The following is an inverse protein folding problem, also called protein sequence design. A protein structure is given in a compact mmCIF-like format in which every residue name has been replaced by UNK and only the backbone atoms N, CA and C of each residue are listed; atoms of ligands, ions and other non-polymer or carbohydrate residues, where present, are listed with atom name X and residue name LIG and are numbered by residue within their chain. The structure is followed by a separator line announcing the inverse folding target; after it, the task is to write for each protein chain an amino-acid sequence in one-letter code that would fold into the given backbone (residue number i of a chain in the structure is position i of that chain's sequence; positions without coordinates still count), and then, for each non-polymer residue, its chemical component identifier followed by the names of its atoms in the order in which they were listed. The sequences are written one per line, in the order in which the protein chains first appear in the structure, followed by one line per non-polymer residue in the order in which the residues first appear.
data_IF_957017849061
#
_entry.id   IF_957017849061
#
_cell.length_a   1.000
_cell.length_b   1.000
_cell.length_c   1.000
_cell.angle_alpha   90.00
_cell.angle_beta   90.00
_cell.angle_gamma   90.00
#
_symmetry.space_group_name_H-M   'P 1'
#
loop_
_entity.id
_entity.type
_entity.pdbx_description
1 polymer ?
#
# COMPACT_ATOMS: atom_id res chain seq x y z
N UNK A 1 -21.68 -6.28 -6.17
CA UNK A 1 -19.88 -6.43 -5.05
C UNK A 1 -20.74 -6.31 -3.48
N UNK A 2 -19.98 -6.82 -2.60
CA UNK A 2 -20.02 -6.38 -1.41
C UNK A 2 -19.28 -5.85 -0.58
N UNK A 3 -19.42 -5.08 0.54
CA UNK A 3 -19.04 -3.83 0.77
C UNK A 3 -17.40 -4.33 1.22
N UNK A 4 -17.37 -5.39 1.73
CA UNK A 4 -15.98 -5.93 1.91
C UNK A 4 -15.14 -5.53 1.16
N UNK A 5 -15.72 -5.88 -0.36
CA UNK A 5 -14.74 -6.10 -1.80
C UNK A 5 -14.66 -4.59 -1.98
N UNK A 6 -15.70 -3.74 -1.86
CA UNK A 6 -15.58 -2.29 -2.37
C UNK A 6 -14.38 -2.10 -1.45
N UNK A 7 -13.92 -1.97 -0.12
CA UNK A 7 -13.09 -1.46 0.76
C UNK A 7 -11.82 -2.11 0.68
N UNK A 8 -11.44 -4.00 0.32
CA UNK A 8 -10.53 -4.22 -0.35
C UNK A 8 -9.84 -3.64 -1.63
N UNK A 9 -10.88 -3.34 -2.63
CA UNK A 9 -9.84 -2.71 -3.73
C UNK A 9 -9.81 -1.45 -3.55
N UNK A 10 -10.16 -0.63 -2.64
CA UNK A 10 -9.94 1.09 -2.12
C UNK A 10 -8.05 0.78 -1.53
N UNK A 11 -8.19 -0.28 -0.54
CA UNK A 11 -6.73 -0.66 0.27
C UNK A 11 -6.29 -1.14 -0.45
N UNK A 12 -6.18 -1.99 -1.54
CA UNK A 12 -5.04 -2.22 -2.41
C UNK A 12 -4.39 -1.58 -3.43
N UNK A 13 -5.37 -0.35 -3.55
CA UNK A 13 -4.79 0.84 -4.50
C UNK A 13 -4.18 1.68 -4.10
N UNK A 14 -4.63 1.66 -2.87
CA UNK A 14 -3.92 2.90 -2.16
C UNK A 14 -2.64 1.87 -1.62
N UNK A 15 -2.28 0.56 -0.95
CA UNK A 15 -1.47 -0.02 -0.93
C UNK A 15 -0.40 -0.08 -2.35
N UNK A 16 -0.75 -0.01 -3.46
CA UNK A 16 -0.12 0.09 -4.36
C UNK A 16 0.49 1.09 -5.14
N UNK A 17 -0.43 1.85 -4.57
CA UNK A 17 0.05 3.29 -4.97
C UNK A 17 1.63 4.52 -3.73
N UNK A 18 0.93 3.68 -2.58
CA UNK A 18 2.03 3.95 -1.75
C UNK A 18 3.52 3.21 -2.18
N UNK A 19 3.20 1.83 -2.54
CA UNK A 19 4.64 1.16 -2.58
C UNK A 19 5.32 1.87 -3.94
N UNK A 20 4.27 2.07 -4.91
CA UNK A 20 5.31 2.84 -6.38
C UNK A 20 5.87 4.15 -6.08
N UNK A 21 5.31 4.80 -5.58
CA UNK A 21 5.64 6.34 -4.58
C UNK A 21 6.70 6.00 -3.65
N UNK A 22 6.70 4.90 -2.84
CA UNK A 22 8.08 4.62 -2.34
C UNK A 22 9.23 4.00 -3.25
N UNK A 23 9.20 2.96 -4.04
CA UNK A 23 10.18 2.68 -5.11
C UNK A 23 10.13 3.61 -6.35
N UNK A 24 9.23 4.28 -6.99
CA UNK A 24 9.69 5.55 -7.81
C UNK A 24 10.29 6.66 -7.16
N UNK A 25 9.11 7.05 -6.47
CA UNK A 25 9.28 8.59 -5.41
C UNK A 25 10.66 9.02 -4.22
N UNK A 26 11.30 7.65 -3.94
CA UNK A 26 12.33 7.74 -3.31
C UNK A 26 13.41 8.64 -3.73
N UNK A 27 14.16 8.89 -4.85
CA UNK A 27 14.58 9.64 -5.54
C UNK A 27 14.09 11.52 -5.71
N UNK A 28 13.06 11.29 -5.83
CA UNK A 28 11.82 12.32 -6.24
C UNK A 28 11.57 13.20 -5.38
N UNK A 29 11.82 12.52 -4.23
CA UNK A 29 10.99 12.88 -2.26
C UNK A 29 11.97 12.92 -1.56
N UNK A 30 12.93 12.30 -1.67
CA UNK A 30 14.77 12.98 -1.33
C UNK A 30 14.78 14.48 -1.97
N UNK A 31 14.42 14.53 -2.99
CA UNK A 31 15.04 15.54 -3.99
C UNK A 31 14.26 17.08 -3.33
N UNK A 32 12.78 16.82 -3.64
CA UNK A 32 11.32 17.85 -2.94
C UNK A 32 11.55 18.03 -1.96
N UNK A 33 11.45 17.24 -0.72
CA UNK A 33 11.42 16.99 0.41
C UNK A 33 12.37 16.57 1.55
N UNK A 34 13.23 17.33 1.17
CA UNK A 34 14.78 17.29 2.00
C UNK A 34 14.46 17.32 3.17
N UNK A 35 14.16 18.10 3.95
CA UNK A 35 13.39 17.83 5.66
C UNK A 35 12.37 16.80 6.11
N UNK A 36 11.45 16.32 5.02
CA UNK A 36 10.62 15.32 5.78
C UNK A 36 11.53 14.34 5.72
N UNK A 37 12.28 14.24 4.60
CA UNK A 37 12.78 12.64 4.38
C UNK A 37 13.92 12.15 4.77
N UNK A 38 14.18 13.32 6.31
CA UNK A 38 14.91 13.05 7.37
C UNK A 38 14.70 12.65 8.35
N UNK A 39 12.78 12.88 8.54
CA UNK A 39 12.57 12.26 9.91
C UNK A 39 11.49 11.02 9.78
N UNK A 40 11.23 11.10 8.19
CA UNK A 40 10.68 10.11 7.63
C UNK A 40 11.50 9.51 6.40
N UNK A 41 12.73 8.31 6.91
CA UNK A 41 13.33 7.99 5.95
C UNK A 41 11.95 7.08 4.90
N UNK A 42 11.91 7.04 3.59
CA UNK A 42 10.69 6.57 3.11
C UNK A 42 10.64 5.19 3.44
N UNK A 43 9.87 4.87 4.13
CA UNK A 43 10.00 2.93 5.16
C UNK A 43 9.33 2.39 4.28
N UNK A 44 10.68 2.00 2.97
CA UNK A 44 10.18 0.88 1.91
C UNK A 44 9.85 -0.21 3.04
N UNK A 45 10.12 -0.83 3.89
CA UNK A 45 9.86 -2.02 4.58
C UNK A 45 8.11 -1.84 5.28
N UNK A 46 7.85 -0.90 5.01
CA UNK A 46 6.27 -0.46 5.60
C UNK A 46 5.59 -0.24 5.06
N UNK A 47 5.56 -0.29 4.06
CA UNK A 47 5.10 0.28 2.34
C UNK A 47 4.68 -1.49 1.81
N UNK A 48 5.82 -2.01 2.08
CA UNK A 48 6.04 -3.59 1.12
C UNK A 48 5.30 -4.07 2.39
N UNK A 49 5.10 -4.19 3.67
CA UNK A 49 4.51 -4.52 4.80
C UNK A 49 2.93 -4.47 5.17
N UNK A 50 2.64 -3.50 4.55
CA UNK A 50 1.15 -2.82 4.33
C UNK A 50 0.43 -3.54 2.97
N UNK A 51 1.40 -3.37 2.37
CA UNK A 51 0.78 -4.36 0.55
C UNK A 51 0.68 -5.58 1.16
N UNK A 52 1.66 -6.52 1.62
CA UNK A 52 1.29 -7.62 1.98
C UNK A 52 0.41 -8.18 3.15
N UNK A 53 -0.17 -7.20 4.20
CA UNK A 53 -1.39 -7.29 4.73
C UNK A 53 -2.48 -7.19 4.24
N UNK A 54 -2.57 -6.15 2.99
CA UNK A 54 -3.79 -5.87 2.22
C UNK A 54 -4.08 -7.52 1.38
N UNK A 55 -2.61 -7.59 0.70
CA UNK A 55 -2.99 -9.25 -0.13
C UNK A 55 -3.40 -10.40 0.87
N UNK A 56 -3.03 -10.45 2.22
CA UNK A 56 -3.14 -11.40 3.35
C UNK A 56 -4.76 -11.48 3.52
N UNK A 57 -5.16 -9.79 3.66
CA UNK A 57 -6.65 -9.79 3.84
C UNK A 57 -7.85 -9.96 2.51
N UNK A 58 -7.00 -9.69 1.11
CA UNK A 58 -7.40 -10.26 -0.37
C UNK A 58 -7.80 -11.82 -0.07
N UNK A 59 -6.94 -12.58 0.46
CA UNK A 59 -7.11 -13.91 0.31
C UNK A 59 -7.79 -14.57 1.55
N UNK A 60 -7.88 -13.79 2.41
CA UNK A 60 -9.29 -14.43 3.40
C UNK A 60 -10.69 -14.40 2.95
N UNK A 61 -10.95 -12.48 2.37
CA UNK A 61 -11.80 -12.41 1.90
C UNK A 61 -12.45 -13.62 0.25
N UNK A 62 -11.28 -14.11 -0.63
CA UNK A 62 -11.62 -14.70 -1.70
C UNK A 62 -11.83 -16.06 -0.84
N UNK A 63 -11.15 -16.62 -0.21
CA UNK A 63 -11.41 -17.92 0.93
C UNK A 63 -12.96 -17.91 1.33
N UNK A 64 -13.44 -16.42 2.09
CA UNK A 64 -15.02 -16.37 2.28
C UNK A 64 -15.63 -16.59 1.51
N UNK A 65 -15.12 -16.12 0.07
CA UNK A 65 -16.09 -16.58 -1.21
C UNK A 65 -16.92 -14.80 -1.39
N UNK A 66 -16.62 -13.77 -0.71
CA UNK A 66 -16.99 -12.34 -0.71
C UNK A 66 -16.20 -11.98 -2.02
N UNK A 67 -14.99 -11.94 -2.46
CA UNK A 67 -14.02 -11.77 -3.87
C UNK A 67 -14.41 -12.99 -4.92
N UNK A 68 -14.73 -12.33 -6.02
CA UNK A 68 -15.46 -13.43 -7.35
C UNK A 68 -14.30 -13.31 -7.86
#
# INVERSE_FOLDING_TARGET
MSIDAVVFYILLVDAVSANVMVQFGSEWYVHNFRTISRWFPPAEGWALYYLALVLWVGSLLYRAGTLL
#
